data_IF_199409970795
#
_entry.id   IF_199409970795
#
_cell.length_a   1.000
_cell.length_b   1.000
_cell.length_c   1.000
_cell.angle_alpha   90.00
_cell.angle_beta   90.00
_cell.angle_gamma   90.00
#
_symmetry.space_group_name_H-M   'P 1'
#
loop_
_entity.id
_entity.type
_entity.pdbx_description
1 polymer ?
#
# COMPACT_ATOMS: atom_id res chain seq x y z
N UNK A 1 -4.44 2.36 -15.15
CA UNK A 1 -3.61 2.47 -13.49
C UNK A 1 -3.52 4.10 -13.18
N UNK A 2 -2.81 5.10 -14.16
CA UNK A 2 -3.37 6.58 -13.82
C UNK A 2 -3.99 7.01 -12.02
N UNK A 3 -4.65 6.69 -12.60
CA UNK A 3 -5.74 6.85 -11.21
C UNK A 3 -5.44 6.87 -10.13
N UNK A 4 -5.15 4.94 -9.71
CA UNK A 4 -4.58 4.83 -8.62
C UNK A 4 -3.24 5.51 -8.11
N UNK A 5 -2.33 5.94 -8.98
CA UNK A 5 -1.22 6.70 -8.73
C UNK A 5 -1.42 8.56 -8.07
N UNK A 6 -2.78 8.88 -9.44
CA UNK A 6 -3.70 10.17 -8.41
C UNK A 6 -3.75 10.18 -7.11
N UNK A 7 -4.33 9.11 -6.58
CA UNK A 7 -5.20 8.82 -5.59
C UNK A 7 -4.18 8.51 -4.16
N UNK A 8 -2.92 7.98 -4.54
CA UNK A 8 -1.92 7.59 -3.42
C UNK A 8 -1.21 8.87 -3.58
N UNK A 9 -1.06 9.79 -4.39
CA UNK A 9 -0.39 11.35 -4.17
C UNK A 9 -1.26 11.97 -3.40
N UNK A 10 -2.66 12.02 -3.32
CA UNK A 10 -3.80 12.79 -2.63
C UNK A 10 -3.73 11.81 -1.10
N UNK A 11 -3.45 10.89 -1.06
CA UNK A 11 -3.36 10.33 0.72
C UNK A 11 -2.23 10.54 1.38
N UNK A 12 -1.09 10.85 0.36
CA UNK A 12 0.17 10.68 0.67
C UNK A 12 0.30 12.69 1.31
N UNK A 13 -0.94 13.45 0.68
CA UNK A 13 -0.62 14.61 0.51
C UNK A 13 -1.31 15.09 2.36
N UNK A 14 -1.88 14.30 2.78
CA UNK A 14 -2.81 14.28 3.77
C UNK A 14 -1.78 14.68 5.01
N UNK A 15 -0.57 13.76 4.70
CA UNK A 15 0.80 13.83 6.00
C UNK A 15 0.96 15.46 6.17
N UNK A 16 0.55 16.72 5.09
CA UNK A 16 0.90 17.95 4.89
C UNK A 16 0.49 18.86 6.51
N UNK A 17 -0.77 18.29 6.69
CA UNK A 17 -1.91 18.52 7.86
C UNK A 17 -1.19 18.34 9.22
N UNK A 18 -0.51 16.81 9.37
CA UNK A 18 0.01 16.13 10.22
C UNK A 18 1.34 16.68 10.67
N UNK A 19 2.07 17.12 9.71
CA UNK A 19 3.80 17.49 9.40
C UNK A 19 3.76 18.90 10.07
N UNK A 20 3.18 19.98 9.37
CA UNK A 20 3.06 21.26 9.85
C UNK A 20 2.39 21.45 11.25
N UNK A 21 1.01 20.75 11.57
CA UNK A 21 1.00 20.49 13.36
C UNK A 21 2.22 20.31 14.26
N UNK A 22 3.03 19.46 13.81
CA UNK A 22 3.94 18.99 14.43
C UNK A 22 5.07 19.76 14.51
N UNK A 23 5.38 20.62 13.37
CA UNK A 23 6.91 21.35 13.61
C UNK A 23 6.28 22.67 14.14
N UNK A 24 4.71 22.97 14.19
CA UNK A 24 4.06 24.52 15.14
C UNK A 24 4.52 23.67 16.73
N UNK A 25 4.04 22.51 16.77
CA UNK A 25 4.06 22.39 18.46
C UNK A 25 5.41 22.22 18.41
N UNK A 26 5.99 21.63 18.29
CA UNK A 26 7.95 21.36 18.15
C UNK A 26 8.32 22.17 18.24
N UNK A 27 8.39 23.81 17.72
CA UNK A 27 8.73 24.78 17.66
C UNK A 27 8.62 26.06 18.81
N UNK A 28 7.10 25.76 19.26
CA UNK A 28 6.65 26.05 20.18
C UNK A 28 6.85 26.13 21.53
N UNK A 29 7.48 24.60 22.15
CA UNK A 29 8.34 24.91 23.00
C UNK A 29 7.04 24.17 24.07
N UNK A 30 5.99 23.71 23.60
CA UNK A 30 5.01 23.79 24.55
C UNK A 30 5.31 22.28 25.34
N UNK A 31 5.02 21.62 26.37
CA UNK A 31 5.46 20.63 26.91
C UNK A 31 3.98 19.39 26.84
N UNK A 32 4.03 19.29 25.61
CA UNK A 32 3.25 18.18 24.99
C UNK A 32 3.78 17.17 24.26
N UNK A 33 3.79 16.20 24.14
CA UNK A 33 4.17 14.98 23.70
C UNK A 33 3.40 14.98 22.28
N UNK A 34 3.90 15.47 20.77
CA UNK A 34 3.39 15.25 19.68
C UNK A 34 3.60 14.09 18.76
N UNK A 35 4.18 13.25 18.87
CA UNK A 35 4.96 12.13 18.77
C UNK A 35 4.04 11.39 18.10
N UNK A 36 2.80 11.17 18.52
CA UNK A 36 1.86 10.51 17.52
C UNK A 36 1.14 11.00 16.34
N UNK A 37 1.70 12.76 16.27
CA UNK A 37 1.49 13.43 15.14
C UNK A 37 2.13 12.05 14.00
N UNK A 38 3.15 11.92 14.33
CA UNK A 38 4.48 11.30 13.23
C UNK A 38 3.80 9.66 13.29
N UNK A 39 3.33 8.47 14.26
CA UNK A 39 2.57 7.13 14.13
C UNK A 39 1.66 7.81 13.19
N UNK A 40 0.66 8.93 13.05
CA UNK A 40 -0.63 8.82 12.05
C UNK A 40 0.13 9.10 10.55
N UNK A 41 1.32 9.70 10.70
CA UNK A 41 2.21 9.78 9.55
C UNK A 41 2.74 8.19 8.34
N UNK A 42 3.21 8.07 9.61
CA UNK A 42 3.63 6.38 9.04
C UNK A 42 2.61 5.26 8.70
N UNK A 43 1.41 5.53 9.43
CA UNK A 43 0.00 4.59 9.49
C UNK A 43 -0.23 5.05 7.89
N UNK A 44 -0.28 6.34 7.92
CA UNK A 44 -0.98 7.41 6.41
C UNK A 44 -0.35 6.62 5.47
N UNK A 45 1.51 6.49 5.11
CA UNK A 45 2.03 6.19 4.20
C UNK A 45 1.49 4.61 3.93
N UNK A 46 1.75 4.02 4.69
CA UNK A 46 1.87 2.51 4.87
C UNK A 46 -0.20 2.16 3.95
N UNK A 47 -1.18 3.02 4.60
CA UNK A 47 -2.47 3.03 4.14
C UNK A 47 -2.49 3.07 2.84
N UNK A 48 -1.73 4.24 2.02
CA UNK A 48 -1.52 4.57 0.68
C UNK A 48 -0.95 3.70 -0.05
N UNK A 49 -0.02 2.96 0.41
CA UNK A 49 0.45 2.26 -0.44
C UNK A 49 -0.72 0.83 -0.60
N UNK A 50 -1.16 0.27 0.33
CA UNK A 50 -2.08 -0.98 0.32
C UNK A 50 -3.03 0.06 -0.41
N UNK A 51 -3.88 0.67 -0.64
CA UNK A 51 -5.09 1.50 -1.20
C UNK A 51 -4.24 1.37 -2.67
N UNK A 52 -3.19 1.80 -2.97
CA UNK A 52 -2.60 2.11 -4.36
C UNK A 52 -2.74 0.07 -4.96
N UNK A 53 -2.03 -0.02 -3.78
CA UNK A 53 -1.74 -1.92 -4.52
C UNK A 53 -3.28 -2.68 -5.15
N UNK A 54 -4.67 -2.45 -4.80
CA UNK A 54 -5.96 -2.46 -4.27
C UNK A 54 -6.08 -2.19 -6.08
N UNK A 55 -5.69 -0.72 -5.97
CA UNK A 55 -5.95 -0.23 -7.11
C UNK A 55 -5.88 -0.56 -8.59
N UNK A 56 -4.42 -0.61 -8.24
CA UNK A 56 -4.07 -0.83 -9.50
C UNK A 56 -4.45 -2.39 -10.14
N UNK A 57 -4.65 -3.61 -9.09
CA UNK A 57 -4.64 -4.46 -9.74
C UNK A 57 -5.92 -4.62 -9.94
N UNK A 58 -7.34 -4.20 -9.15
CA UNK A 58 -8.28 -3.91 -9.33
C UNK A 58 -8.36 -3.72 -10.99
N UNK A 59 -8.14 -2.43 -11.03
CA UNK A 59 -8.06 -1.84 -12.54
C UNK A 59 -7.01 -2.93 -13.97
N UNK A 60 -6.01 -3.56 -13.77
CA UNK A 60 -5.29 -4.22 -14.38
C UNK A 60 -6.12 -5.41 -14.27
N UNK A 61 -7.13 -6.08 -13.64
CA UNK A 61 -7.95 -6.91 -13.72
C UNK A 61 -9.11 -6.62 -14.49
N UNK A 62 -9.43 -5.65 -14.56
CA UNK A 62 -10.63 -5.06 -15.49
C UNK A 62 -10.00 -4.74 -16.68
N UNK A 63 -8.55 -4.48 -17.17
CA UNK A 63 -8.07 -4.49 -18.20
C UNK A 63 -7.81 -5.68 -19.26
N UNK A 64 -7.65 -6.67 -18.42
CA UNK A 64 -7.67 -8.30 -19.11
C UNK A 64 -8.64 -8.48 -19.21
N UNK A 65 -9.84 -8.57 -18.24
CA UNK A 65 -10.79 -8.80 -18.57
C UNK A 65 -12.24 -8.11 -20.25
N UNK A 66 -11.21 -6.89 -20.24
CA UNK A 66 -11.93 -6.23 -21.69
C UNK A 66 -10.32 -6.68 -22.53
N UNK A 67 -9.73 -6.98 -22.63
CA UNK A 67 -8.58 -7.71 -23.32
C UNK A 67 -7.99 -6.83 -24.32
N UNK A 68 -7.86 -5.81 -22.96
CA UNK A 68 -6.41 -4.75 -23.33
C UNK A 68 -5.31 -4.75 -23.14
N UNK A 69 -5.35 -5.76 -21.86
CA UNK A 69 -3.84 -6.40 -21.44
C UNK A 69 -3.93 -8.09 -21.86
N UNK A 70 -2.81 -8.47 -21.61
CA UNK A 70 -2.59 -10.04 -21.58
C UNK A 70 -3.07 -10.62 -20.46
N UNK A 71 -3.68 -12.15 -20.01
CA UNK A 71 -4.52 -12.42 -18.89
C UNK A 71 -2.20 -13.05 -18.34
N UNK A 72 -2.83 -13.38 -17.25
CA UNK A 72 -1.64 -13.99 -16.67
C UNK A 72 -2.59 -15.31 -15.62
N UNK A 73 -1.46 -16.45 -15.89
CA UNK A 73 -2.19 -17.47 -14.34
C UNK A 73 -2.83 -17.30 -13.55
N UNK A 74 -2.87 -16.67 -13.21
CA UNK A 74 -3.24 -16.11 -11.74
C UNK A 74 -4.95 -15.66 -12.18
N UNK A 75 -4.66 -14.67 -13.30
CA UNK A 75 -5.98 -13.90 -13.44
C UNK A 75 -6.44 -15.02 -14.11
N UNK A 76 -6.47 -16.17 -14.77
CA UNK A 76 -7.09 -16.92 -15.45
C UNK A 76 -7.83 -18.38 -14.32
N UNK A 77 -7.12 -17.96 -13.16
CA UNK A 77 -7.32 -18.98 -11.78
C UNK A 77 -8.77 -18.37 -11.14
N UNK A 78 -8.97 -16.85 -11.52
CA UNK A 78 -9.87 -15.99 -10.22
C UNK A 78 -11.54 -16.41 -10.88
N UNK A 79 -11.78 -17.02 -9.85
CA UNK A 79 -12.76 -18.00 -9.78
C UNK A 79 -14.51 -16.61 -9.46
N UNK A 80 -15.25 -17.27 -10.42
CA UNK A 80 -16.43 -16.06 -9.85
C UNK A 80 -17.58 -17.06 -9.83
N UNK A 81 -18.74 -16.82 -8.63
CA UNK A 81 -19.80 -17.37 -8.90
C UNK A 81 -20.75 -17.17 -10.15
N UNK A 82 -21.59 -18.37 -10.29
CA UNK A 82 -22.70 -17.98 -11.02
C UNK A 82 -24.04 -16.94 -11.30
N UNK A 83 -23.99 -16.18 -9.44
CA UNK A 83 -24.74 -15.33 -9.45
C UNK A 83 -23.80 -14.46 -10.18
N UNK A 84 -22.44 -13.42 -9.82
CA UNK A 84 -22.01 -13.20 -10.40
C UNK A 84 -21.68 -13.10 -11.99
N UNK A 85 -21.55 -14.23 -12.49
CA UNK A 85 -21.75 -14.42 -14.14
C UNK A 85 -23.05 -13.58 -14.77
N UNK A 86 -24.04 -14.13 -13.82
CA UNK A 86 -25.47 -13.65 -14.48
C UNK A 86 -25.68 -12.18 -14.35
N UNK A 87 -25.00 -11.74 -13.38
CA UNK A 87 -25.18 -10.10 -12.77
C UNK A 87 -24.09 -9.59 -13.75
N UNK A 88 -23.03 -10.16 -14.39
CA UNK A 88 -22.46 -9.13 -15.64
C UNK A 88 -22.60 -9.27 -16.59
N UNK A 89 -23.68 -10.60 -16.90
CA UNK A 89 -23.95 -11.01 -18.62
C UNK A 89 -25.32 -9.96 -18.73
N UNK A 90 -25.63 -9.04 -17.99
CA UNK A 90 -27.22 -8.41 -18.33
C UNK A 90 -26.90 -6.87 -17.73
N UNK A 91 -25.51 -6.46 -16.79
CA UNK A 91 -25.27 -5.42 -16.67
C UNK A 91 -24.85 -4.30 -17.79
N UNK A 92 -25.58 -2.96 -17.60
CA UNK A 92 -24.93 -2.13 -18.57
C UNK A 92 -23.86 -1.52 -19.06
N UNK A 93 -23.13 -1.97 -18.08
CA UNK A 93 -21.80 -2.12 -18.24
C UNK A 93 -20.80 -3.06 -17.18
N UNK A 94 -20.47 -4.33 -17.96
CA UNK A 94 -20.11 -5.43 -16.98
C UNK A 94 -19.26 -5.08 -16.78
N UNK A 95 -18.01 -4.61 -17.35
CA UNK A 95 -17.07 -4.61 -16.46
C UNK A 95 -16.40 -3.88 -15.16
N UNK A 96 -17.73 -2.95 -14.56
CA UNK A 96 -17.81 -2.24 -13.35
C UNK A 96 -18.22 -3.49 -12.16
N UNK A 97 -19.41 -3.98 -13.17
CA UNK A 97 -19.76 -5.64 -12.09
C UNK A 97 -18.56 -6.35 -11.80
N UNK A 98 -17.89 -6.24 -12.72
CA UNK A 98 -16.49 -7.38 -12.29
C UNK A 98 -15.48 -6.90 -11.63
N UNK A 99 -15.49 -5.56 -11.72
CA UNK A 99 -14.06 -4.63 -10.88
C UNK A 99 -14.85 -4.82 -9.18
N UNK A 100 -16.40 -4.85 -9.46
CA UNK A 100 -16.95 -4.46 -8.16
C UNK A 100 -16.83 -5.95 -7.53
N UNK A 101 -16.79 -6.84 -8.19
CA UNK A 101 -16.18 -8.38 -7.50
C UNK A 101 -14.78 -8.22 -7.05
N UNK A 102 -14.04 -8.10 -8.02
CA UNK A 102 -12.88 -8.13 -7.86
C UNK A 102 -12.20 -6.82 -6.14
N UNK A 103 -12.77 -5.93 -6.21
CA UNK A 103 -12.99 -5.27 -4.95
C UNK A 103 -13.35 -5.91 -3.89
N UNK A 104 -14.88 -6.69 -3.88
CA UNK A 104 -15.29 -7.15 -2.88
C UNK A 104 -14.44 -8.33 -2.57
N UNK A 105 -14.17 -9.33 -3.34
CA UNK A 105 -12.94 -10.59 -3.07
C UNK A 105 -11.46 -10.09 -2.28
N UNK A 106 -11.47 -9.04 -2.87
CA UNK A 106 -9.74 -8.12 -1.95
C UNK A 106 -9.95 -7.41 -1.00
N UNK A 107 -11.01 -7.21 -0.46
CA UNK A 107 -11.57 -6.43 0.19
C UNK A 107 -11.17 -6.46 1.75
N UNK A 108 -11.01 -7.88 2.38
CA UNK A 108 -10.41 -8.22 3.44
C UNK A 108 -8.84 -8.77 3.76
N UNK A 109 -8.17 -8.28 2.49
CA UNK A 109 -6.63 -8.35 2.31
C UNK A 109 -6.17 -7.27 2.36
N UNK A 110 -4.84 -7.15 3.14
CA UNK A 110 -4.44 -5.93 3.43
C UNK A 110 -2.92 -6.66 2.53
N UNK A 111 -2.44 -5.37 1.37
CA UNK A 111 -1.30 -5.76 0.34
C UNK A 111 -0.39 -4.52 0.58
N UNK A 112 0.45 -4.87 2.12
CA UNK A 112 1.51 -4.23 2.13
C UNK A 112 2.55 -4.67 2.83
N UNK A 113 2.59 -6.40 2.95
CA UNK A 113 3.62 -7.51 3.23
C UNK A 113 3.90 -7.91 2.05
N UNK A 114 5.33 -7.81 1.49
CA UNK A 114 6.27 -7.98 0.30
C UNK A 114 5.57 -9.22 -0.73
N UNK A 115 5.62 -10.45 0.24
CA UNK A 115 4.67 -11.39 -0.44
C UNK A 115 3.50 -11.51 -0.71
N UNK A 116 2.62 -10.48 -0.06
CA UNK A 116 1.04 -10.11 -0.26
C UNK A 116 0.94 -9.35 -1.38
N UNK A 117 1.61 -8.04 -1.52
CA UNK A 117 2.34 -7.24 -2.88
C UNK A 117 2.45 -7.97 -4.41
N UNK A 118 3.38 -8.98 -3.58
CA UNK A 118 3.94 -10.05 -5.39
C UNK A 118 2.82 -10.80 -5.20
N UNK A 119 1.99 -11.44 -4.01
CA UNK A 119 0.92 -12.26 -4.79
C UNK A 119 -0.48 -11.41 -5.37
N UNK A 120 -0.31 -10.44 -4.87
CA UNK A 120 -1.43 -8.99 -5.57
C UNK A 120 -1.13 -9.14 -7.82
N UNK A 121 0.01 -8.78 -6.91
CA UNK A 121 0.63 -8.12 -8.31
C UNK A 121 0.35 -9.17 -9.48
N UNK A 122 0.59 -10.78 -9.27
CA UNK A 122 0.31 -11.77 -9.90
C UNK A 122 -0.65 -11.74 -11.14
N UNK A 123 -1.56 -11.39 -10.83
CA UNK A 123 -3.30 -11.05 -11.31
C UNK A 123 -2.67 -10.36 -12.61
N UNK A 124 -2.12 -9.47 -12.53
CA UNK A 124 -1.78 -8.25 -13.40
C UNK A 124 -0.28 -8.00 -13.87
N UNK A 125 0.34 -8.98 -13.51
CA UNK A 125 1.66 -8.92 -13.79
C UNK A 125 2.46 -10.45 -14.08
N UNK A 126 2.92 -11.27 -15.00
CA UNK A 126 3.43 -12.46 -15.11
C UNK A 126 5.28 -12.60 -15.30
N UNK A 127 5.74 -11.65 -14.01
CA UNK A 127 7.15 -11.72 -14.03
C UNK A 127 7.14 -12.71 -12.64
N UNK A 128 8.36 -13.44 -12.91
CA UNK A 128 8.93 -14.62 -11.78
C UNK A 128 9.56 -13.73 -10.79
N UNK A 129 10.43 -12.73 -11.20
CA UNK A 129 11.44 -11.94 -10.13
C UNK A 129 11.35 -10.83 -10.00
N UNK A 130 9.86 -10.62 -9.36
CA UNK A 130 9.01 -8.93 -9.30
C UNK A 130 9.65 -7.98 -8.30
N UNK A 131 10.21 -8.69 -7.44
CA UNK A 131 11.15 -7.97 -6.35
C UNK A 131 12.44 -7.18 -6.84
N UNK A 132 13.26 -8.18 -7.29
CA UNK A 132 14.64 -7.88 -8.41
C UNK A 132 14.05 -6.87 -9.35
N UNK A 133 13.27 -6.94 -9.82
CA UNK A 133 12.29 -6.01 -11.46
C UNK A 133 11.80 -4.66 -10.40
N UNK A 134 11.31 -4.63 -9.54
CA UNK A 134 10.94 -3.43 -8.70
C UNK A 134 12.39 -2.79 -7.77
N UNK A 135 13.07 -4.07 -7.30
CA UNK A 135 14.56 -3.32 -6.88
C UNK A 135 15.28 -2.15 -7.66
N UNK A 136 15.69 -2.80 -9.11
CA UNK A 136 16.44 -1.92 -9.80
C UNK A 136 15.77 -1.39 -10.61
N UNK A 137 14.20 -0.49 -10.28
CA UNK A 137 13.45 0.66 -10.57
C UNK A 137 13.05 1.67 -9.51
N UNK A 138 14.04 1.27 -8.27
CA UNK A 138 13.79 2.16 -7.22
C UNK A 138 15.04 3.06 -7.42
N UNK A 139 14.90 4.60 -7.34
CA UNK A 139 15.47 5.90 -7.11
C UNK A 139 16.53 5.50 -6.28
N UNK A 140 16.30 5.57 -5.00
CA UNK A 140 17.55 5.02 -4.16
C UNK A 140 17.96 3.68 -4.20
N UNK A 141 19.12 3.43 -4.75
CA UNK A 141 19.78 1.75 -5.12
C UNK A 141 19.50 0.69 -3.61
N UNK A 142 19.15 -0.15 -3.85
CA UNK A 142 18.62 -1.21 -2.86
C UNK A 142 18.92 -2.59 -3.58
N UNK A 143 19.22 -3.89 -2.70
CA UNK A 143 18.93 -4.93 -3.37
C UNK A 143 17.77 -5.47 -2.68
N UNK A 144 17.42 -6.52 -3.64
CA UNK A 144 15.75 -7.03 -3.23
C UNK A 144 16.01 -7.65 -1.84
N UNK A 145 16.84 -8.24 -1.29
CA UNK A 145 16.38 -8.68 -0.02
C UNK A 145 16.29 -7.52 1.05
N UNK A 146 17.20 -6.37 0.98
CA UNK A 146 17.05 -5.48 1.63
C UNK A 146 15.84 -4.46 1.73
N UNK A 147 15.30 -4.97 0.40
CA UNK A 147 13.90 -4.13 0.11
C UNK A 147 12.71 -4.69 0.72
N UNK A 148 12.74 -5.81 0.60
CA UNK A 148 11.77 -6.62 1.24
C UNK A 148 12.10 -6.37 2.75
N UNK A 149 13.11 -6.59 3.32
CA UNK A 149 13.09 -6.26 4.73
C UNK A 149 12.73 -4.44 5.40
N UNK A 150 12.90 -4.03 4.91
CA UNK A 150 13.17 -2.89 5.06
C UNK A 150 11.11 -2.52 5.04
N UNK A 151 10.84 -3.27 3.78
CA UNK A 151 9.48 -3.04 3.90
C UNK A 151 8.64 -3.62 4.91
N UNK A 152 8.77 -5.17 5.23
CA UNK A 152 8.54 -6.08 6.18
C UNK A 152 8.45 -5.12 7.73
N UNK A 153 10.10 -4.32 7.96
CA UNK A 153 9.68 -3.99 9.27
C UNK A 153 8.93 -2.21 9.22
N UNK A 154 9.05 -1.72 8.69
CA UNK A 154 7.87 -1.07 8.33
C UNK A 154 6.26 -1.11 8.06
N UNK A 155 5.91 -2.10 8.25
CA UNK A 155 4.35 -2.64 8.31
C UNK A 155 4.74 -3.42 9.65
N UNK A 156 5.55 -3.89 10.08
CA UNK A 156 5.20 -4.43 11.56
C UNK A 156 5.55 -3.37 12.57
N UNK A 157 5.84 -2.13 12.23
CA UNK A 157 5.57 -0.63 13.17
C UNK A 157 4.42 -0.41 12.86
N UNK A 158 4.04 -0.55 11.71
CA UNK A 158 2.44 -0.08 11.48
C UNK A 158 1.62 -0.91 12.54
N UNK A 159 1.52 -1.89 12.32
CA UNK A 159 1.09 -3.10 13.21
C UNK A 159 1.20 -2.45 14.43
N UNK A 160 2.04 -2.60 14.83
CA UNK A 160 2.18 -2.06 16.40
C UNK A 160 1.70 -1.19 16.93
N UNK A 161 1.87 0.07 15.90
CA UNK A 161 0.84 1.77 16.39
C UNK A 161 -0.57 1.24 16.32
N UNK A 162 -0.61 0.70 15.07
CA UNK A 162 -2.58 0.44 15.27
C UNK A 162 -3.06 -0.42 16.06
N UNK A 163 -2.66 -2.09 16.16
CA UNK A 163 -2.88 -3.09 16.74
C UNK A 163 -2.60 -3.63 18.00
N UNK A 164 -1.36 -2.97 18.50
CA UNK A 164 -0.63 -3.54 19.81
C UNK A 164 -0.45 -2.39 20.62
N UNK A 165 -1.18 -1.31 20.46
CA UNK A 165 -1.20 -0.11 21.44
C UNK A 165 0.01 0.79 21.30
N UNK A 166 1.18 0.52 20.50
CA UNK A 166 2.86 0.95 20.45
C UNK A 166 3.74 0.56 21.62
N UNK A 167 3.11 -0.40 22.46
CA UNK A 167 3.72 -0.18 24.03
C UNK A 167 5.70 -0.91 23.92
N UNK A 168 6.25 -0.17 24.27
CA UNK A 168 7.69 -0.70 24.01
C UNK A 168 7.91 -1.69 25.63
N UNK A 169 7.50 -1.45 26.53
CA UNK A 169 7.11 -2.92 27.53
C UNK A 169 5.47 -2.86 28.24
N UNK A 170 4.94 -3.71 28.79
CA UNK A 170 4.09 -4.23 29.28
C UNK A 170 3.67 -3.47 30.84
N UNK A 171 4.83 -2.72 31.34
CA UNK A 171 5.17 -2.33 32.74
C UNK A 171 4.40 -1.07 32.56
N UNK A 172 3.65 -0.65 33.98
CA UNK A 172 3.16 0.76 34.24
C UNK A 172 3.94 1.64 35.15
N UNK A 173 3.98 2.92 34.26
CA UNK A 173 3.29 3.37 33.14
C UNK A 173 3.80 2.67 31.87
N UNK A 174 2.61 2.56 31.25
CA UNK A 174 2.76 2.49 30.13
C UNK A 174 3.74 3.42 29.06
N UNK A 175 4.35 2.96 28.07
CA UNK A 175 5.50 3.75 27.28
C UNK A 175 5.42 2.83 26.07
N UNK A 176 5.27 4.13 24.89
CA UNK A 176 5.32 3.62 23.59
C UNK A 176 6.70 3.59 23.05
N UNK A 177 7.18 2.70 22.03
CA UNK A 177 8.10 2.84 21.16
C UNK A 177 8.51 4.17 20.57
N UNK A 178 9.74 5.04 20.70
CA UNK A 178 10.17 6.13 20.28
C UNK A 178 9.84 6.07 18.94
N UNK A 179 9.51 7.53 18.36
CA UNK A 179 9.54 7.92 16.94
C UNK A 179 10.20 9.20 17.22
N UNK A 180 11.23 9.27 15.85
CA UNK A 180 11.49 10.38 15.61
C UNK A 180 11.02 10.83 14.19
N UNK A 181 11.26 12.15 14.14
CA UNK A 181 10.84 12.56 12.63
C UNK A 181 11.92 12.04 11.13
N UNK A 182 12.78 11.86 11.79
CA UNK A 182 13.65 11.10 10.33
C UNK A 182 12.99 9.75 10.39
N UNK A 183 13.12 9.54 10.91
CA UNK A 183 12.60 7.78 10.83
C UNK A 183 11.17 7.99 9.68
N UNK A 184 9.95 8.73 10.13
CA UNK A 184 9.05 9.13 9.97
C UNK A 184 9.04 9.61 8.28
N UNK A 185 9.81 10.47 8.42
CA UNK A 185 10.62 10.86 6.35
C UNK A 185 10.91 9.70 5.75
N UNK A 186 11.79 8.83 6.50
CA UNK A 186 12.70 7.79 5.90
C UNK A 186 11.64 6.82 5.07
N UNK A 187 10.50 6.82 6.18
CA UNK A 187 9.40 5.87 5.71
C UNK A 187 8.82 6.43 4.69
N UNK A 188 8.30 7.72 4.88
CA UNK A 188 7.20 7.97 3.11
C UNK A 188 7.84 8.57 2.30
N UNK A 189 9.50 8.47 2.45
CA UNK A 189 10.48 8.48 1.10
C UNK A 189 10.30 7.33 0.57
N UNK A 190 10.71 6.00 1.39
CA UNK A 190 10.99 4.82 0.83
C UNK A 190 9.52 4.19 -0.12
N UNK A 191 8.01 4.42 0.60
CA UNK A 191 7.09 4.17 0.57
C UNK A 191 6.57 4.79 -0.89
N UNK A 192 7.18 6.28 -1.16
CA UNK A 192 6.76 6.90 -2.78
C UNK A 192 7.58 6.39 -3.57
N UNK A 193 8.82 6.06 -3.34
CA UNK A 193 9.86 5.40 -4.04
C UNK A 193 9.11 4.35 -4.94
N UNK A 194 8.87 3.35 -3.75
CA UNK A 194 8.59 1.60 -3.87
C UNK A 194 7.47 1.88 -4.92
N UNK A 195 6.46 3.03 -4.24
CA UNK A 195 5.13 2.67 -5.40
C UNK A 195 5.65 3.52 -6.99
N UNK A 196 6.44 4.11 -6.75
CA UNK A 196 7.43 4.81 -8.23
C UNK A 196 8.16 3.77 -8.86
N UNK A 197 8.53 2.93 -7.78
CA UNK A 197 9.12 1.64 -8.73
C UNK A 197 8.30 0.54 -9.12
N UNK A 198 6.77 0.32 -8.79
CA UNK A 198 6.26 -0.75 -9.04
C UNK A 198 4.95 0.18 -10.47
N UNK A 199 4.73 1.12 -10.34
CA UNK A 199 3.97 1.50 -11.52
C UNK A 199 5.01 1.45 -12.46
N UNK A 200 6.57 1.89 -12.68
CA UNK A 200 7.04 1.77 -13.85
C UNK A 200 7.41 0.14 -14.02
N UNK A 201 6.51 -0.93 -13.35
CA UNK A 201 7.18 -2.22 -13.80
C UNK A 201 5.71 -2.53 -14.66
N UNK A 202 4.83 -2.33 -14.37
CA UNK A 202 2.98 -2.66 -14.42
C UNK A 202 2.26 -1.73 -14.98
N UNK A 203 2.47 -0.70 -15.42
CA UNK A 203 1.71 0.52 -15.97
C UNK A 203 2.32 0.68 -17.40
#
# INVERSE_FOLDING_TARGET
MRQAKVVFCALMAQKNVTAGLYEYLSNSRIPLDSSDLLRWQWVLAVSALDKYIHDIVAAGMVEQYLNRRPTTPKFDAFQLSMNVISNISVAPVPEIEFRNEVIRKNSYLAFQEPDKIADALSFIWNESQKWLVISRNMATPIDQATLKTKLKNIVMRRNQIVHEGDCLSTNIPLVQQPISLSDTEDVIHFITELVDAIDTCVV
#
